data_IF_388639736726
#
_entry.id   IF_388639736726
#
_cell.length_a   1.000
_cell.length_b   1.000
_cell.length_c   1.000
_cell.angle_alpha   90.00
_cell.angle_beta   90.00
_cell.angle_gamma   90.00
#
_symmetry.space_group_name_H-M   'P 1'
#
loop_
_entity.id
_entity.type
_entity.pdbx_description
1 polymer ?
#
# COMPACT_ATOMS: atom_id res chain seq x y z
N UNK A 1 -30.75 -16.18 4.95
CA UNK A 1 -31.19 -14.51 4.18
C UNK A 1 -29.91 -13.74 3.35
N UNK A 2 -30.04 -13.51 2.23
CA UNK A 2 -28.75 -13.00 1.59
C UNK A 2 -29.06 -11.01 2.67
N UNK A 3 -27.63 -10.88 3.45
CA UNK A 3 -27.88 -10.04 4.42
C UNK A 3 -26.44 -9.29 3.92
N UNK A 4 -27.12 -7.65 3.50
CA UNK A 4 -25.90 -6.44 3.54
C UNK A 4 -25.29 -6.76 4.76
N UNK A 5 -23.97 -6.41 4.79
CA UNK A 5 -22.74 -6.30 5.69
C UNK A 5 -22.27 -4.83 5.64
N UNK A 6 -22.23 -4.30 6.20
CA UNK A 6 -21.21 -2.43 6.43
C UNK A 6 -19.77 -2.94 5.72
N UNK A 7 -19.02 -4.27 5.87
CA UNK A 7 -17.84 -4.32 5.98
C UNK A 7 -17.08 -6.30 6.27
N UNK A 8 -16.81 -6.76 4.90
CA UNK A 8 -16.74 -7.95 5.21
C UNK A 8 -16.03 -8.28 6.66
N UNK A 9 -15.52 -7.85 7.49
CA UNK A 9 -15.45 -8.43 8.54
C UNK A 9 -16.74 -8.27 9.62
N UNK A 10 -17.64 -7.84 9.49
CA UNK A 10 -19.03 -8.26 10.08
C UNK A 10 -19.64 -9.84 9.73
N UNK A 11 -18.95 -10.04 8.24
CA UNK A 11 -20.20 -11.39 8.10
C UNK A 11 -20.38 -12.44 9.26
N UNK A 12 -18.93 -12.61 9.70
CA UNK A 12 -19.19 -13.75 10.97
C UNK A 12 -19.74 -13.42 11.85
N UNK A 13 -20.06 -12.41 11.77
CA UNK A 13 -20.98 -12.19 13.38
C UNK A 13 -22.18 -12.26 12.89
N UNK A 14 -22.81 -11.90 11.42
CA UNK A 14 -23.69 -12.28 11.06
C UNK A 14 -24.31 -13.67 10.80
N UNK A 15 -23.02 -14.69 10.47
CA UNK A 15 -23.63 -16.32 10.08
C UNK A 15 -23.56 -16.24 11.82
N UNK A 16 -23.05 -16.23 12.59
CA UNK A 16 -23.14 -16.42 14.49
C UNK A 16 -24.40 -16.16 14.72
N UNK A 17 -24.52 -15.49 14.95
CA UNK A 17 -26.07 -14.47 14.97
C UNK A 17 -27.76 -15.61 14.36
N UNK A 18 -27.02 -15.67 13.07
CA UNK A 18 -27.71 -17.04 12.31
C UNK A 18 -27.81 -17.92 12.70
N UNK A 19 -26.96 -18.81 13.81
CA UNK A 19 -26.66 -20.21 14.27
C UNK A 19 -26.19 -20.94 13.62
N UNK A 20 -24.91 -20.55 12.84
CA UNK A 20 -24.14 -21.13 11.65
C UNK A 20 -22.90 -22.16 12.43
N UNK A 21 -22.62 -21.59 13.46
CA UNK A 21 -21.02 -22.57 14.24
C UNK A 21 -22.22 -23.85 15.06
N UNK A 22 -23.61 -23.04 15.30
CA UNK A 22 -24.44 -24.47 16.07
C UNK A 22 -24.90 -25.49 15.19
N UNK A 23 -25.07 -25.21 14.24
CA UNK A 23 -25.46 -25.60 12.69
C UNK A 23 -24.33 -26.53 12.18
N UNK A 24 -23.33 -26.10 11.97
CA UNK A 24 -22.00 -26.67 11.79
C UNK A 24 -21.43 -27.96 12.91
N UNK A 25 -21.23 -27.53 13.80
CA UNK A 25 -21.21 -28.66 14.94
C UNK A 25 -21.71 -29.77 14.98
N UNK A 26 -23.13 -29.74 14.78
CA UNK A 26 -24.43 -30.43 15.02
C UNK A 26 -24.14 -31.68 14.06
N UNK A 27 -24.08 -30.86 12.58
CA UNK A 27 -23.59 -31.67 11.63
C UNK A 27 -22.55 -32.78 10.94
N UNK A 28 -21.65 -32.08 12.45
CA UNK A 28 -20.05 -32.75 11.96
C UNK A 28 -20.07 -33.70 13.21
N UNK A 29 -20.94 -33.73 13.95
CA UNK A 29 -20.70 -34.46 15.89
C UNK A 29 -19.84 -33.97 16.41
N UNK A 30 -19.55 -32.01 16.60
CA UNK A 30 -18.83 -31.67 17.27
C UNK A 30 -19.64 -31.15 18.65
N UNK A 31 -19.00 -31.44 19.61
CA UNK A 31 -19.75 -30.94 21.26
C UNK A 31 -18.27 -30.11 20.98
N UNK A 32 -18.99 -28.42 20.85
CA UNK A 32 -18.68 -27.03 20.68
C UNK A 32 -19.03 -26.04 21.87
N UNK A 33 -18.66 -25.57 22.02
CA UNK A 33 -19.34 -24.72 23.37
C UNK A 33 -19.77 -23.30 22.30
N UNK A 34 -20.37 -22.30 23.08
CA UNK A 34 -20.38 -21.16 22.38
C UNK A 34 -19.04 -20.62 22.00
N UNK A 35 -19.15 -19.78 20.80
CA UNK A 35 -17.91 -18.83 20.50
C UNK A 35 -17.47 -17.40 21.13
N UNK A 36 -16.52 -17.26 21.40
CA UNK A 36 -16.10 -15.86 21.96
C UNK A 36 -15.76 -14.83 21.45
N UNK A 37 -16.80 -14.75 20.84
CA UNK A 37 -16.34 -13.17 19.49
C UNK A 37 -16.47 -12.22 19.78
N UNK A 38 -16.11 -11.69 21.26
CA UNK A 38 -15.91 -10.42 22.00
C UNK A 38 -14.61 -9.44 21.15
N UNK A 39 -13.85 -10.38 20.95
CA UNK A 39 -12.59 -9.57 19.90
C UNK A 39 -12.43 -9.11 18.94
N UNK A 40 -13.32 -10.31 17.96
CA UNK A 40 -13.94 -9.70 17.01
C UNK A 40 -14.83 -8.70 16.67
N UNK A 41 -15.61 -8.72 17.96
CA UNK A 41 -16.88 -7.61 17.52
C UNK A 41 -16.44 -6.18 17.80
N UNK A 42 -15.73 -5.89 18.72
CA UNK A 42 -14.77 -5.00 19.18
C UNK A 42 -13.41 -4.22 17.67
N UNK A 43 -13.81 -5.50 17.17
CA UNK A 43 -12.80 -5.08 15.61
C UNK A 43 -13.93 -4.24 14.83
N UNK A 44 -14.67 -5.45 14.86
CA UNK A 44 -15.78 -4.63 13.44
C UNK A 44 -16.02 -3.22 14.25
N UNK A 45 -16.14 -3.38 15.12
CA UNK A 45 -16.69 -1.50 15.78
C UNK A 45 -15.25 -0.77 15.39
N UNK A 46 -14.43 -1.32 15.61
CA UNK A 46 -13.66 0.04 15.28
C UNK A 46 -13.43 0.38 13.76
N UNK A 47 -13.98 -0.81 12.82
CA UNK A 47 -13.11 -0.69 11.36
C UNK A 47 -15.15 0.77 10.97
N UNK A 48 -16.14 0.31 11.53
CA UNK A 48 -17.18 1.44 11.94
C UNK A 48 -16.80 2.70 12.62
N UNK A 49 -16.41 2.84 12.94
CA UNK A 49 -16.04 4.11 13.93
C UNK A 49 -14.85 4.88 14.18
N UNK A 50 -14.12 4.59 13.48
CA UNK A 50 -12.80 5.12 13.14
C UNK A 50 -12.84 6.61 13.35
N UNK A 51 -11.79 7.24 14.09
CA UNK A 51 -12.32 9.02 14.23
C UNK A 51 -11.49 9.71 13.49
N UNK A 52 -10.51 9.27 12.94
CA UNK A 52 -9.36 9.90 12.28
C UNK A 52 -9.56 9.54 10.79
N UNK A 53 -9.08 10.90 9.87
CA UNK A 53 -9.03 10.09 8.44
C UNK A 53 -7.86 11.18 7.96
N UNK A 54 -7.41 9.72 6.96
CA UNK A 54 -6.19 10.14 6.71
C UNK A 54 -5.97 9.81 4.76
N UNK A 55 -5.13 10.13 4.24
CA UNK A 55 -5.72 10.14 2.40
C UNK A 55 -4.23 9.45 2.06
N UNK A 56 -3.93 8.37 1.99
CA UNK A 56 -2.47 7.91 1.06
C UNK A 56 -2.21 7.95 -0.27
N UNK A 57 -1.95 8.77 -0.47
CA UNK A 57 -1.72 8.59 -2.24
C UNK A 57 -0.75 7.73 -2.73
N UNK A 58 -1.22 6.60 -3.49
CA UNK A 58 -0.63 5.27 -3.95
C UNK A 58 -0.34 5.91 -5.59
N UNK A 59 1.21 5.92 -5.27
CA UNK A 59 2.01 5.92 -6.58
C UNK A 59 2.23 5.02 -7.46
N UNK A 60 1.76 4.60 -8.41
CA UNK A 60 2.16 2.97 -8.99
C UNK A 60 2.04 3.58 -10.75
N UNK A 61 2.30 1.84 -11.65
CA UNK A 61 2.39 1.56 -12.80
C UNK A 61 0.79 0.92 -13.34
N UNK A 62 0.19 0.53 -12.26
CA UNK A 62 -0.99 -0.50 -12.51
C UNK A 62 -2.39 0.25 -11.57
N UNK A 63 -2.31 1.43 -11.49
CA UNK A 63 -3.73 2.25 -10.97
C UNK A 63 -4.80 2.23 -11.74
N UNK A 64 -4.77 1.84 -13.09
CA UNK A 64 -6.06 1.39 -13.55
C UNK A 64 -6.65 0.50 -13.45
N UNK A 65 -6.04 -0.68 -13.02
CA UNK A 65 -6.51 -2.07 -12.79
C UNK A 65 -6.05 -2.17 -10.66
N UNK A 66 -7.20 -1.48 -9.88
CA UNK A 66 -6.92 -1.92 -8.54
C UNK A 66 -6.63 -3.03 -7.99
N UNK A 67 -7.16 -3.98 -8.39
CA UNK A 67 -6.37 -5.31 -7.96
C UNK A 67 -5.20 -5.83 -8.00
N UNK A 68 -4.61 -5.16 -8.94
CA UNK A 68 -3.04 -5.03 -9.20
C UNK A 68 -2.54 -4.92 -7.74
N UNK A 69 -3.14 -3.61 -6.78
CA UNK A 69 -2.61 -3.28 -5.41
C UNK A 69 -3.50 -3.59 -4.54
N UNK A 70 -4.32 -4.68 -4.48
CA UNK A 70 -5.11 -5.35 -3.85
C UNK A 70 -3.97 -5.92 -2.33
N UNK A 71 -3.91 -6.61 -2.30
CA UNK A 71 -3.01 -6.90 -0.80
C UNK A 71 -2.78 -5.26 -0.19
N UNK A 72 -2.03 -4.50 -1.16
CA UNK A 72 -1.73 -3.28 -0.55
C UNK A 72 -2.42 -2.25 0.18
N UNK A 73 -3.41 -2.29 -0.43
CA UNK A 73 -4.79 -1.99 -0.22
C UNK A 73 -5.55 -2.35 1.13
N UNK A 74 -5.56 -3.66 1.35
CA UNK A 74 -6.08 -4.24 2.41
C UNK A 74 -5.18 -4.24 3.58
N UNK A 75 -4.00 -4.14 3.78
CA UNK A 75 -2.80 -3.48 4.71
C UNK A 75 -2.74 -2.27 5.24
N UNK A 76 -3.18 -1.13 4.08
CA UNK A 76 -3.42 0.27 4.88
C UNK A 76 -4.38 0.31 5.04
N UNK A 77 -5.67 -0.34 4.77
CA UNK A 77 -6.81 -0.75 6.03
C UNK A 77 -6.78 -1.18 7.35
N UNK A 78 -5.96 -2.22 7.34
CA UNK A 78 -5.73 -2.70 8.19
C UNK A 78 -4.89 -1.76 9.57
N UNK A 79 -3.89 -1.71 8.84
CA UNK A 79 -3.10 -0.41 9.57
C UNK A 79 -4.14 0.68 9.71
N UNK A 80 -4.92 1.49 9.55
CA UNK A 80 -5.85 2.15 9.64
C UNK A 80 -6.78 1.60 10.73
N UNK A 81 -7.11 0.74 10.55
CA UNK A 81 -8.15 0.13 11.80
C UNK A 81 -7.20 -0.06 13.28
N UNK A 82 -6.38 -0.48 12.77
CA UNK A 82 -5.01 -0.26 14.34
C UNK A 82 -4.75 0.64 14.81
N UNK A 83 -4.66 2.11 14.13
CA UNK A 83 -4.58 3.59 14.09
C UNK A 83 -5.78 4.49 14.87
N UNK A 84 -7.05 3.59 14.64
CA UNK A 84 -8.18 4.49 14.87
C UNK A 84 -8.18 5.51 13.33
N UNK A 85 -7.94 4.93 12.24
CA UNK A 85 -8.11 5.38 10.60
C UNK A 85 -8.96 4.92 9.66
N UNK A 86 -9.91 6.21 9.16
CA UNK A 86 -10.32 5.73 8.13
C UNK A 86 -9.46 6.00 7.26
N UNK A 87 -8.76 5.21 6.16
CA UNK A 87 -7.83 5.69 5.27
C UNK A 87 -8.56 5.32 3.92
N UNK A 88 -8.71 6.67 3.17
CA UNK A 88 -8.66 7.02 1.89
C UNK A 88 -7.48 6.62 1.19
N UNK A 89 -7.67 5.94 -0.06
CA UNK A 89 -6.84 5.67 -1.05
C UNK A 89 -7.05 6.95 -2.08
N UNK A 90 -5.91 7.82 -2.87
CA UNK A 90 -5.97 8.72 -3.68
C UNK A 90 -4.80 8.00 -4.71
N UNK A 91 -5.76 7.37 -5.47
CA UNK A 91 -5.00 5.99 -7.29
C UNK A 91 -3.83 7.44 -7.72
N UNK A 92 -2.76 7.33 -7.65
CA UNK A 92 -2.23 8.13 -8.96
C UNK A 92 -1.28 7.80 -9.74
N UNK A 93 -1.77 7.73 -10.52
CA UNK A 93 -0.52 6.87 -12.16
C UNK A 93 0.53 7.78 -12.26
N UNK A 94 1.79 7.10 -12.15
CA UNK A 94 3.15 7.47 -12.11
C UNK A 94 3.49 8.39 -13.29
N UNK A 95 3.12 8.01 -14.34
CA UNK A 95 3.07 8.45 -16.04
C UNK A 95 2.86 9.72 -16.24
N UNK A 96 1.45 9.97 -15.16
CA UNK A 96 1.15 11.49 -15.34
C UNK A 96 1.71 12.74 -14.42
N UNK A 97 2.44 12.40 -13.26
CA UNK A 97 3.12 13.13 -12.53
C UNK A 97 4.52 13.78 -13.21
N UNK A 98 4.13 15.10 -13.24
CA UNK A 98 5.18 16.10 -13.81
C UNK A 98 5.88 16.97 -12.57
N UNK A 99 7.00 17.85 -13.02
CA UNK A 99 7.66 18.82 -11.92
C UNK A 99 6.47 20.00 -11.75
N UNK A 100 5.48 20.15 -12.60
CA UNK A 100 4.69 21.09 -12.55
C UNK A 100 3.34 20.90 -12.19
N UNK A 101 3.05 19.69 -12.11
CA UNK A 101 1.94 18.99 -11.38
C UNK A 101 1.81 18.19 -9.66
N UNK A 102 2.92 18.12 -9.75
CA UNK A 102 2.89 17.28 -8.62
C UNK A 102 2.90 17.43 -7.21
N UNK A 103 3.14 18.55 -7.13
CA UNK A 103 2.63 19.36 -5.76
C UNK A 103 0.99 19.72 -5.96
N UNK A 104 0.34 19.91 -6.94
CA UNK A 104 -0.92 20.14 -7.02
C UNK A 104 -1.63 18.37 -6.09
N UNK A 105 -0.64 17.66 -7.15
CA UNK A 105 -1.61 16.05 -7.32
C UNK A 105 -1.43 15.80 -5.60
N UNK A 106 -0.22 15.56 -4.93
CA UNK A 106 0.10 15.14 -4.02
C UNK A 106 -0.28 16.07 -2.93
N UNK A 107 -0.67 17.52 -3.12
CA UNK A 107 -0.67 18.36 -1.87
C UNK A 107 -2.06 18.00 -0.42
N UNK A 108 -2.76 17.20 -1.32
CA UNK A 108 -3.59 17.12 -0.07
C UNK A 108 -3.63 15.45 0.90
N UNK A 109 -2.60 14.78 0.52
CA UNK A 109 -2.16 13.47 0.87
C UNK A 109 -1.21 13.73 2.29
N UNK A 110 -1.71 12.57 3.32
CA UNK A 110 -0.95 12.71 4.66
C UNK A 110 -0.20 11.79 4.69
N UNK A 111 0.31 10.58 3.33
CA UNK A 111 1.13 10.21 3.30
C UNK A 111 1.57 9.79 1.76
N UNK A 112 2.58 8.94 1.23
CA UNK A 112 2.81 8.70 -0.38
C UNK A 112 3.33 7.34 0.13
N UNK A 113 2.81 6.22 -0.57
CA UNK A 113 2.89 4.87 -0.81
C UNK A 113 3.31 4.90 -2.33
N UNK A 114 4.70 4.02 -2.82
CA UNK A 114 5.15 3.37 -3.87
C UNK A 114 5.18 2.13 -3.69
N UNK A 115 4.37 1.38 -4.51
CA UNK A 115 4.38 0.02 -4.38
C UNK A 115 5.26 -0.50 -5.65
N UNK A 116 5.46 -1.93 -5.39
CA UNK A 116 6.30 -2.67 -6.74
C UNK A 116 6.04 -2.85 -7.62
N UNK A 117 7.12 -3.15 -8.80
CA UNK A 117 6.64 -2.90 -9.92
C UNK A 117 7.90 -3.48 -11.05
N UNK A 118 7.80 -3.37 -12.10
CA UNK A 118 8.47 -4.27 -13.04
C UNK A 118 8.41 -2.77 -14.23
N UNK A 119 10.08 -2.92 -15.02
CA UNK A 119 9.68 -2.02 -15.90
C UNK A 119 10.09 -0.30 -15.52
N UNK A 120 10.51 -0.06 -16.91
CA UNK A 120 10.84 1.38 -16.56
C UNK A 120 9.73 2.80 -16.65
N UNK A 121 8.58 2.63 -17.06
CA UNK A 121 7.68 2.85 -17.81
C UNK A 121 7.19 3.64 -15.70
N UNK A 122 6.90 4.97 -16.00
CA UNK A 122 6.69 5.78 -14.54
C UNK A 122 7.58 6.20 -13.91
N UNK A 123 8.66 5.71 -13.76
CA UNK A 123 10.21 5.64 -13.02
C UNK A 123 10.22 7.25 -12.70
N UNK A 124 10.09 8.06 -13.58
CA UNK A 124 10.60 9.73 -13.02
C UNK A 124 9.38 10.55 -12.23
N UNK A 125 8.23 10.07 -12.13
CA UNK A 125 6.97 9.77 -11.85
C UNK A 125 6.89 9.32 -10.51
N UNK A 126 7.71 8.43 -10.10
CA UNK A 126 7.76 7.98 -8.79
C UNK A 126 8.90 8.45 -7.84
N UNK A 127 9.68 9.25 -8.55
CA UNK A 127 10.96 9.85 -8.09
C UNK A 127 10.54 11.24 -7.33
N UNK A 128 10.00 12.07 -8.78
CA UNK A 128 9.31 13.30 -8.10
C UNK A 128 8.06 12.93 -7.19
N UNK A 129 7.44 11.94 -6.75
CA UNK A 129 6.26 11.74 -5.59
C UNK A 129 7.40 11.41 -4.61
N UNK A 130 8.57 10.43 -4.50
CA UNK A 130 9.45 10.79 -3.35
C UNK A 130 10.42 12.12 -3.22
N UNK A 131 10.56 12.76 -3.82
CA UNK A 131 11.12 14.25 -3.75
C UNK A 131 10.25 14.63 -2.94
N UNK A 132 8.83 14.85 -3.57
CA UNK A 132 7.84 15.62 -3.34
C UNK A 132 7.70 15.02 -1.68
N UNK A 133 7.81 14.01 -0.95
CA UNK A 133 7.01 13.42 0.19
C UNK A 133 8.26 13.93 0.80
N UNK A 134 9.67 13.99 0.95
CA UNK A 134 11.05 14.18 1.43
C UNK A 134 11.17 15.80 1.76
N UNK A 135 10.59 16.56 0.60
CA UNK A 135 10.78 18.31 0.64
C UNK A 135 9.88 18.51 1.12
N UNK A 136 8.86 18.24 1.50
CA UNK A 136 7.50 18.78 2.50
C UNK A 136 7.55 17.74 3.64
N UNK A 137 8.05 17.12 3.59
CA UNK A 137 7.83 16.23 5.20
C UNK A 137 6.79 15.17 5.20
N UNK A 138 6.12 15.19 4.00
CA UNK A 138 5.38 13.70 4.11
C UNK A 138 5.59 12.65 3.96
N UNK A 139 4.84 11.36 5.08
CA UNK A 139 5.65 10.49 5.01
C UNK A 139 5.72 9.40 3.88
N UNK A 140 6.77 8.95 3.92
CA UNK A 140 7.12 8.14 2.76
C UNK A 140 7.20 6.76 3.00
N UNK A 141 6.69 5.12 2.36
CA UNK A 141 6.51 3.77 1.89
C UNK A 141 6.68 3.61 0.96
N UNK A 142 8.48 3.16 0.27
CA UNK A 142 8.00 2.23 -1.05
C UNK A 142 8.66 0.87 -0.82
N UNK A 143 7.77 0.41 -1.37
CA UNK A 143 7.44 -1.53 -1.24
C UNK A 143 8.57 -1.93 -2.82
N UNK A 144 9.54 -2.70 -2.25
CA UNK A 144 10.46 -3.31 -3.74
C UNK A 144 10.73 -2.30 -4.88
N UNK A 145 10.50 -2.33 -5.91
CA UNK A 145 10.94 -1.13 -6.66
C UNK A 145 10.10 0.28 -5.86
N UNK A 146 9.69 0.65 -5.07
CA UNK A 146 9.47 1.80 -4.40
C UNK A 146 10.39 2.47 -3.23
N UNK A 147 10.89 1.19 -2.84
CA UNK A 147 12.26 1.38 -1.96
C UNK A 147 13.37 1.83 -2.86
N UNK A 148 13.88 1.16 -3.90
CA UNK A 148 14.50 1.27 -5.03
C UNK A 148 14.39 2.96 -5.49
N UNK A 149 13.35 3.66 -5.72
CA UNK A 149 12.88 5.25 -5.85
C UNK A 149 13.27 5.84 -5.14
N UNK A 150 13.36 5.47 -3.48
CA UNK A 150 13.81 6.28 -2.94
C UNK A 150 15.46 6.50 -2.40
N UNK A 151 15.98 5.78 -2.61
CA UNK A 151 17.24 5.54 -3.02
C UNK A 151 17.72 6.25 -3.88
N UNK A 152 17.14 6.57 -5.11
CA UNK A 152 17.50 7.01 -6.44
C UNK A 152 17.47 8.41 -6.44
N UNK A 153 15.81 8.51 -5.53
CA UNK A 153 15.82 10.21 -5.61
C UNK A 153 16.63 10.92 -4.62
N UNK A 154 17.35 9.81 -3.33
CA UNK A 154 18.05 10.64 -2.45
C UNK A 154 19.36 10.62 -2.92
N UNK A 155 19.83 9.88 -3.91
CA UNK A 155 21.10 10.03 -4.50
C UNK A 155 21.03 11.61 -5.74
N UNK A 156 20.04 11.40 -6.27
CA UNK A 156 19.83 12.63 -6.92
C UNK A 156 19.70 13.94 -6.43
N UNK A 157 19.23 14.14 -5.35
CA UNK A 157 18.42 15.74 -4.72
C UNK A 157 19.34 15.72 -3.73
N UNK A 158 19.41 14.45 -2.67
CA UNK A 158 19.91 15.03 -1.43
C UNK A 158 21.70 14.92 -1.82
N UNK A 159 21.98 13.78 -2.63
CA UNK A 159 23.75 13.21 -2.30
C UNK A 159 24.47 14.67 -3.60
N UNK A 160 23.76 15.12 -5.23
CA UNK A 160 23.98 15.86 -5.92
C UNK A 160 24.11 14.76 -7.36
N UNK A 161 24.20 13.46 -7.06
CA UNK A 161 24.13 12.65 -8.16
C UNK A 161 23.41 12.49 -9.59
N UNK A 162 23.27 13.64 -9.59
CA UNK A 162 22.32 14.04 -11.68
C UNK A 162 21.68 12.78 -12.29
N UNK A 163 23.04 11.64 -12.32
CA UNK A 163 22.39 10.49 -13.20
C UNK A 163 22.20 8.98 -12.63
N UNK A 164 22.53 9.35 -11.30
CA UNK A 164 22.00 8.07 -10.08
C UNK A 164 20.43 7.11 -10.56
N UNK A 165 20.81 6.01 -10.88
CA UNK A 165 20.12 5.27 -11.26
C UNK A 165 20.23 3.75 -11.01
N UNK A 166 18.93 2.94 -10.91
CA UNK A 166 18.92 1.26 -11.01
C UNK A 166 20.18 1.17 -12.26
N UNK A 167 20.98 0.22 -12.47
CA UNK A 167 21.72 -0.10 -13.92
C UNK A 167 20.57 -1.32 -13.99
N UNK A 168 19.27 -1.69 -13.49
CA UNK A 168 18.33 -2.72 -14.36
C UNK A 168 17.55 -1.16 -15.55
N UNK A 169 17.65 0.18 -15.19
CA UNK A 169 16.60 0.65 -16.29
C UNK A 169 17.74 1.64 -16.86
N UNK A 170 18.66 2.18 -16.29
CA UNK A 170 20.40 2.83 -17.03
C UNK A 170 21.37 1.48 -17.05
N UNK A 171 21.87 1.28 -17.57
CA UNK A 171 23.06 0.38 -17.69
C UNK A 171 24.02 1.30 -17.74
N UNK A 172 23.62 2.76 -18.45
CA UNK A 172 25.32 4.13 -19.21
C UNK A 172 24.95 4.35 -17.71
N UNK A 173 24.53 4.48 -16.68
CA UNK A 173 24.93 5.48 -15.33
C UNK A 173 26.41 5.50 -15.22
N UNK A 174 26.67 6.28 -14.36
CA UNK A 174 27.84 6.16 -13.48
C UNK A 174 27.60 6.22 -12.15
N UNK A 175 26.73 5.95 -11.38
CA UNK A 175 26.14 6.01 -10.20
C UNK A 175 24.88 5.29 -10.27
N UNK A 176 24.98 3.68 -10.41
CA UNK A 176 24.60 2.55 -10.38
C UNK A 176 24.31 2.26 -8.86
N UNK A 177 23.47 3.18 -8.12
CA UNK A 177 22.89 2.72 -6.55
C UNK A 177 22.05 1.61 -6.41
N UNK A 178 21.38 1.63 -7.24
CA UNK A 178 20.99 -0.02 -7.50
C UNK A 178 21.40 -0.53 -8.60
N UNK A 179 22.54 -2.11 -8.29
CA UNK A 179 23.40 -3.05 -9.18
C UNK A 179 23.06 -4.35 -8.73
N UNK A 180 23.30 -5.00 -9.59
CA UNK A 180 23.40 -6.53 -8.87
C UNK A 180 24.54 -7.00 -8.25
N UNK A 181 24.97 -7.75 -7.00
CA UNK A 181 25.89 -7.89 -6.53
C UNK A 181 26.89 -8.79 -7.17
N UNK A 182 28.22 -8.10 -7.25
CA UNK A 182 29.31 -8.80 -7.87
C UNK A 182 29.73 -10.40 -8.46
N UNK A 183 28.72 -11.01 -7.11
CA UNK A 183 29.02 -12.48 -7.01
C UNK A 183 27.41 -12.73 -7.38
N UNK A 184 27.06 -12.06 -7.72
CA UNK A 184 25.58 -12.75 -8.41
C UNK A 184 25.47 -12.50 -9.92
N UNK A 185 26.53 -12.16 -10.67
CA UNK A 185 26.72 -11.48 -11.75
C UNK A 185 27.11 -13.16 -12.70
N UNK A 186 25.92 -13.45 -13.53
CA UNK A 186 26.46 -15.03 -14.24
C UNK A 186 25.37 -16.10 -13.62
N UNK A 187 25.06 -15.50 -12.56
CA UNK A 187 23.63 -16.32 -12.26
C UNK A 187 22.48 -17.16 -12.48
N UNK A 188 22.35 -17.84 -13.66
CA UNK A 188 21.37 -18.20 -14.46
C UNK A 188 19.81 -18.83 -13.22
#
# INVERSE_FOLDING_TARGET
PNVTASTLYEVPLLLEDAGLCREVCRKLGFDCGEPDMKAWTALVEKIKHAHKQVTIALVGKYTGLHDAYLSVVESLFHAGTACDAQVTIQWVDSETLTAENVASVLGGCTGVLVPGGFGDRGIEGMILAAQYARENGVPYLGICLGMQIAVIEFARHAVGWADAHSAEFSSLTAHPVIALLPDQIGVT
#
